data_IF_206516699570
#
_entry.id   IF_206516699570
#
_cell.length_a   1.000
_cell.length_b   1.000
_cell.length_c   1.000
_cell.angle_alpha   90.00
_cell.angle_beta   90.00
_cell.angle_gamma   90.00
#
_symmetry.space_group_name_H-M   'P 1'
#
loop_
_entity.id
_entity.type
_entity.pdbx_description
1 polymer ?
#
# COMPACT_ATOMS: atom_id res chain seq x y z
N UNK A 1 27.61 -22.86 -6.01
CA UNK A 1 26.20 -22.99 -6.99
C UNK A 1 25.27 -22.57 -5.49
N UNK A 2 24.97 -20.98 -5.51
CA UNK A 2 24.03 -20.98 -4.43
C UNK A 2 22.13 -20.47 -5.32
N UNK A 3 21.54 -21.65 -4.76
CA UNK A 3 20.44 -22.27 -5.23
C UNK A 3 19.74 -21.52 -4.97
N UNK A 4 19.01 -20.74 -6.23
CA UNK A 4 17.84 -19.56 -6.38
C UNK A 4 16.37 -19.93 -6.00
N UNK A 5 16.59 -19.78 -4.69
CA UNK A 5 14.47 -20.04 -4.22
C UNK A 5 13.71 -18.60 -4.64
N UNK A 6 13.56 -19.85 -6.52
CA UNK A 6 12.14 -19.23 -6.77
C UNK A 6 10.80 -19.00 -5.71
N UNK A 7 10.46 -18.09 -4.80
CA UNK A 7 9.44 -18.13 -4.04
C UNK A 7 8.62 -18.29 -5.36
N UNK A 8 7.30 -19.02 -5.47
CA UNK A 8 6.31 -18.98 -6.42
C UNK A 8 5.85 -17.65 -6.15
N UNK A 9 5.28 -16.22 -7.04
CA UNK A 9 5.02 -15.52 -6.81
C UNK A 9 3.34 -15.49 -7.15
N UNK A 10 2.77 -16.42 -6.14
CA UNK A 10 1.66 -16.27 -6.18
C UNK A 10 0.71 -15.08 -6.24
N UNK A 11 0.33 -14.65 -7.69
CA UNK A 11 -0.14 -13.33 -7.74
C UNK A 11 -1.73 -13.60 -6.70
N UNK A 12 -1.76 -12.43 -6.23
CA UNK A 12 -3.19 -12.04 -5.49
C UNK A 12 -4.25 -12.06 -6.41
N UNK A 13 -5.35 -12.68 -6.05
CA UNK A 13 -6.44 -12.67 -6.84
C UNK A 13 -7.04 -11.03 -6.96
N UNK A 14 -7.65 -10.74 -7.97
CA UNK A 14 -8.19 -9.86 -8.33
C UNK A 14 -9.90 -9.83 -8.34
N UNK A 15 -10.45 -11.36 -8.44
CA UNK A 15 -11.58 -11.65 -8.15
C UNK A 15 -12.44 -10.97 -7.04
N UNK A 16 -13.86 -9.61 -7.46
CA UNK A 16 -14.46 -9.51 -6.43
C UNK A 16 -14.96 -10.25 -5.34
N UNK A 17 -15.51 -11.34 -5.83
CA UNK A 17 -16.07 -12.39 -4.65
C UNK A 17 -15.54 -13.74 -5.03
N UNK A 18 -14.97 -14.11 -4.71
CA UNK A 18 -13.79 -15.70 -4.85
C UNK A 18 -14.82 -16.28 -3.86
N UNK A 19 -15.07 -17.45 -3.88
CA UNK A 19 -15.28 -18.50 -2.88
C UNK A 19 -14.56 -18.55 -1.45
N UNK A 20 -13.10 -18.04 -1.67
CA UNK A 20 -12.52 -17.90 -0.12
C UNK A 20 -11.59 -16.76 -0.56
N UNK A 21 -10.85 -16.12 0.64
CA UNK A 21 -9.91 -15.11 0.69
C UNK A 21 -8.34 -15.49 0.65
N UNK A 22 -7.78 -14.71 0.33
CA UNK A 22 -6.63 -15.01 0.01
C UNK A 22 -5.84 -15.10 1.85
N UNK A 23 -4.69 -15.77 1.59
CA UNK A 23 -3.74 -16.48 3.30
C UNK A 23 -3.49 -15.33 3.84
N UNK A 24 -3.70 -14.35 3.54
CA UNK A 24 -3.02 -12.61 4.60
C UNK A 24 -4.57 -12.27 4.76
N UNK A 25 -5.55 -12.68 4.17
CA UNK A 25 -6.61 -12.71 5.54
C UNK A 25 -6.39 -12.68 6.95
N UNK A 26 -5.34 -13.41 7.30
CA UNK A 26 -5.00 -13.90 8.68
C UNK A 26 -5.03 -12.24 9.12
N UNK A 27 -5.27 -12.36 10.48
CA UNK A 27 -4.92 -10.83 11.32
C UNK A 27 -3.59 -10.89 11.59
N UNK A 28 -2.75 -10.09 11.23
CA UNK A 28 -1.29 -9.55 11.18
C UNK A 28 -1.48 -9.38 13.05
N UNK A 29 -0.36 -10.26 13.29
CA UNK A 29 -0.09 -9.90 15.08
C UNK A 29 0.39 -8.24 15.50
N UNK A 30 -0.15 -7.54 15.74
CA UNK A 30 0.19 -6.14 15.89
C UNK A 30 0.25 -5.75 17.59
N UNK A 31 1.76 -5.26 17.74
CA UNK A 31 2.16 -4.82 18.67
C UNK A 31 1.18 -4.15 19.84
N UNK A 32 1.80 -3.61 21.04
CA UNK A 32 0.45 -2.79 21.89
C UNK A 32 0.21 -1.57 21.58
N UNK A 33 1.87 -0.63 21.23
CA UNK A 33 1.46 0.12 20.58
C UNK A 33 1.35 0.68 19.48
N UNK A 34 0.56 -0.76 18.38
CA UNK A 34 -0.05 -0.26 17.43
C UNK A 34 -1.26 -0.46 17.47
N UNK A 35 -1.95 -1.63 18.99
CA UNK A 35 -3.26 -1.58 19.18
C UNK A 35 -3.73 -0.44 19.68
N UNK A 36 -2.80 0.47 20.37
CA UNK A 36 -3.03 1.23 20.87
C UNK A 36 -3.59 2.96 20.22
N UNK A 37 -2.18 2.83 18.68
CA UNK A 37 -2.93 3.48 18.28
C UNK A 37 -3.87 3.40 17.17
N UNK A 38 -3.90 2.21 16.84
CA UNK A 38 -5.42 1.84 16.44
C UNK A 38 -6.52 1.91 16.76
N UNK A 39 -7.05 1.84 18.15
CA UNK A 39 -7.53 2.71 18.88
C UNK A 39 -8.17 3.36 19.21
N UNK A 40 -6.98 4.35 19.30
CA UNK A 40 -7.56 5.73 19.68
C UNK A 40 -7.32 6.88 18.78
N UNK A 41 -6.85 6.69 17.52
CA UNK A 41 -6.61 7.53 16.94
C UNK A 41 -7.73 7.12 15.50
N UNK A 42 -8.18 5.73 15.61
CA UNK A 42 -9.12 4.97 14.37
C UNK A 42 -10.59 4.62 14.73
N UNK A 43 -10.30 4.82 16.12
CA UNK A 43 -11.49 3.66 16.56
C UNK A 43 -11.61 2.05 15.94
N UNK A 44 -10.37 1.76 15.85
CA UNK A 44 -10.27 0.05 15.40
C UNK A 44 -10.19 -0.82 16.15
N UNK A 45 -11.45 -1.37 17.17
CA UNK A 45 -11.40 -2.59 17.35
C UNK A 45 -11.53 -4.04 16.39
N UNK A 46 -11.23 -4.96 16.82
CA UNK A 46 -11.28 -6.67 16.02
C UNK A 46 -12.82 -6.36 15.39
N UNK A 47 -13.98 -6.28 16.31
CA UNK A 47 -15.27 -6.23 15.93
C UNK A 47 -15.31 -5.30 14.58
N UNK A 48 -15.42 -3.69 14.82
CA UNK A 48 -15.61 -3.20 13.79
C UNK A 48 -14.38 -3.25 13.03
N UNK A 49 -13.54 -3.66 12.92
CA UNK A 49 -12.21 -4.28 12.05
C UNK A 49 -13.11 -5.65 10.89
N UNK A 50 -13.56 -6.60 11.36
CA UNK A 50 -13.96 -7.81 10.90
C UNK A 50 -15.74 -6.83 9.95
N UNK A 51 -16.50 -6.54 11.01
CA UNK A 51 -17.80 -6.27 10.35
C UNK A 51 -17.29 -5.09 9.09
N UNK A 52 -16.26 -4.17 9.17
CA UNK A 52 -16.12 -3.04 8.20
C UNK A 52 -15.03 -3.46 7.40
N UNK A 53 -14.76 -4.98 6.88
CA UNK A 53 -14.34 -5.70 5.82
C UNK A 53 -15.11 -5.70 5.26
N UNK A 54 -16.02 -6.72 6.09
CA UNK A 54 -17.31 -7.49 5.47
C UNK A 54 -18.10 -6.81 4.57
N UNK A 55 -18.17 -5.48 4.90
CA UNK A 55 -19.51 -4.37 4.33
C UNK A 55 -18.15 -4.06 2.94
N UNK A 56 -16.99 -3.99 3.29
CA UNK A 56 -16.67 -3.21 2.15
C UNK A 56 -16.49 -3.93 1.39
N UNK A 57 -16.29 -5.18 1.24
CA UNK A 57 -16.42 -6.45 0.22
C UNK A 57 -17.85 -6.78 -0.72
N UNK A 58 -18.89 -6.62 0.46
CA UNK A 58 -20.17 -6.88 0.03
C UNK A 58 -20.48 -5.35 -0.94
N UNK A 59 -19.83 -4.28 -0.67
CA UNK A 59 -20.04 -3.15 -1.59
C UNK A 59 -19.18 -3.46 -3.09
N UNK A 60 -17.48 -3.75 -2.47
CA UNK A 60 -17.44 -4.11 -4.01
C UNK A 60 -17.62 -5.36 -4.57
N UNK A 61 -18.02 -6.69 -4.25
CA UNK A 61 -19.29 -7.38 -4.96
C UNK A 61 -20.42 -7.07 -5.74
N UNK A 62 -21.06 -6.42 -5.25
CA UNK A 62 -22.29 -5.31 -5.78
C UNK A 62 -22.02 -4.33 -6.61
N UNK A 63 -20.69 -3.49 -6.83
CA UNK A 63 -20.50 -2.33 -7.38
C UNK A 63 -20.48 -2.87 -8.76
N UNK A 64 -21.30 -1.81 -9.99
CA UNK A 64 -21.23 -2.28 -10.94
C UNK A 64 -20.29 -2.12 -12.08
N UNK A 65 -19.54 -1.01 -11.43
CA UNK A 65 -18.07 -0.82 -12.31
C UNK A 65 -16.98 -1.10 -12.00
N UNK A 66 -16.38 -2.20 -10.89
CA UNK A 66 -15.80 -2.53 -10.21
C UNK A 66 -16.09 -4.12 -10.92
N UNK A 67 -14.59 -4.17 -12.00
CA UNK A 67 -14.35 -5.69 -12.77
C UNK A 67 -13.57 -6.55 -11.71
N UNK A 68 -12.41 -5.93 -11.40
CA UNK A 68 -11.04 -6.30 -10.97
C UNK A 68 -10.23 -5.70 -9.71
N UNK A 69 -10.61 -6.30 -8.56
CA UNK A 69 -9.88 -5.28 -7.49
C UNK A 69 -9.42 -6.62 -6.57
N UNK A 70 -8.09 -6.16 -5.41
CA UNK A 70 -8.08 -6.97 -4.24
C UNK A 70 -8.84 -7.01 -3.46
N UNK A 71 -9.38 -8.28 -3.14
CA UNK A 71 -10.03 -8.01 -1.62
C UNK A 71 -9.98 -8.62 -0.24
N UNK A 72 -8.25 -9.03 -0.49
CA UNK A 72 -7.90 -9.21 0.95
C UNK A 72 -7.91 -8.50 1.65
N UNK A 73 -7.56 -8.66 3.00
CA UNK A 73 -8.00 -7.75 4.49
C UNK A 73 -6.75 -6.69 4.11
N UNK A 74 -5.61 -7.22 4.24
CA UNK A 74 -4.42 -6.30 4.13
C UNK A 74 -4.66 -5.14 2.98
N UNK A 75 -4.89 -5.64 1.83
CA UNK A 75 -5.58 -4.59 0.87
C UNK A 75 -6.37 -3.27 1.44
N UNK A 76 -7.64 -4.22 1.62
CA UNK A 76 -8.81 -3.52 1.99
C UNK A 76 -9.08 -2.41 3.04
N UNK A 77 -7.74 -3.04 4.09
CA UNK A 77 -7.81 -2.58 5.85
C UNK A 77 -7.17 -0.89 5.19
N UNK A 78 -6.47 -0.72 4.78
CA UNK A 78 -5.17 0.63 4.02
C UNK A 78 -6.26 1.50 3.80
N UNK A 79 -7.68 1.14 2.95
CA UNK A 79 -8.74 2.59 2.74
C UNK A 79 -9.47 2.70 3.97
N UNK A 80 -9.97 1.77 4.36
CA UNK A 80 -10.36 1.64 6.55
C UNK A 80 -9.58 2.66 7.54
N UNK A 81 -8.45 1.94 7.35
CA UNK A 81 -7.44 2.69 8.53
C UNK A 81 -7.26 4.21 7.90
N UNK A 82 -6.95 4.42 6.27
CA UNK A 82 -6.83 5.69 6.05
C UNK A 82 -7.43 6.54 6.58
N UNK A 83 -9.23 6.01 6.31
CA UNK A 83 -10.33 6.92 6.73
C UNK A 83 -10.87 6.72 8.11
N UNK A 84 -10.47 5.90 8.78
CA UNK A 84 -10.12 6.24 10.78
C UNK A 84 -11.68 5.46 10.67
N UNK A 85 -11.75 4.35 9.66
CA UNK A 85 -13.46 3.65 9.63
C UNK A 85 -14.28 3.87 8.97
N UNK A 86 -14.13 5.49 8.57
CA UNK A 86 -15.84 5.87 7.68
C UNK A 86 -15.53 4.92 6.52
N UNK A 87 -16.67 4.48 6.47
CA UNK A 87 -16.99 3.64 5.43
C UNK A 87 -17.20 4.44 4.36
N UNK A 88 -17.97 5.55 3.75
CA UNK A 88 -17.87 6.24 2.75
C UNK A 88 -16.90 7.11 2.40
N UNK A 89 -16.39 7.24 2.97
CA UNK A 89 -14.87 7.95 2.45
C UNK A 89 -14.35 6.42 2.06
N UNK A 90 -14.05 5.71 2.87
CA UNK A 90 -13.46 4.45 2.71
C UNK A 90 -13.17 4.19 1.14
N UNK A 91 -14.67 3.71 1.06
CA UNK A 91 -15.26 3.22 -0.65
C UNK A 91 -15.01 4.71 -1.58
N UNK A 92 -15.11 5.61 -1.72
CA UNK A 92 -14.75 6.69 -1.81
C UNK A 92 -13.16 6.66 -2.67
N UNK A 93 -12.57 6.38 -1.31
CA UNK A 93 -11.23 6.47 -1.57
C UNK A 93 -10.60 5.10 -2.51
N UNK A 94 -10.65 4.11 -2.20
CA UNK A 94 -11.05 2.60 -3.03
C UNK A 94 -10.87 2.70 -4.41
N UNK A 95 -12.52 3.48 -4.74
CA UNK A 95 -12.96 4.13 -6.39
C UNK A 95 -11.89 4.84 -6.79
N UNK A 96 -11.65 5.92 -6.19
CA UNK A 96 -10.97 7.05 -6.90
C UNK A 96 -9.19 6.29 -6.80
N UNK A 97 -8.50 5.41 -6.24
CA UNK A 97 -7.57 4.94 -6.14
C UNK A 97 -7.47 3.63 -7.79
N UNK A 98 -8.80 2.66 -7.83
CA UNK A 98 -8.90 2.07 -8.96
C UNK A 98 -8.99 2.87 -10.03
N UNK A 99 -9.60 3.95 -10.21
CA UNK A 99 -10.06 4.51 -11.52
C UNK A 99 -8.49 5.74 -11.60
N UNK A 100 -7.95 6.42 -10.59
CA UNK A 100 -6.75 7.01 -11.10
C UNK A 100 -5.44 5.84 -11.87
N UNK A 101 -5.58 4.04 -10.70
CA UNK A 101 -4.57 3.19 -11.66
C UNK A 101 -5.16 3.37 -13.56
N UNK A 102 -6.56 3.34 -13.91
CA UNK A 102 -6.64 3.07 -15.01
C UNK A 102 -6.33 4.18 -15.95
N UNK A 103 -6.33 5.51 -15.48
CA UNK A 103 -6.61 7.22 -15.86
C UNK A 103 -4.61 7.12 -16.25
N UNK A 104 -4.30 6.94 -15.26
CA UNK A 104 -2.84 7.40 -15.11
C UNK A 104 -1.55 5.97 -15.47
N UNK A 105 -2.08 5.05 -16.38
CA UNK A 105 -1.02 3.80 -16.36
C UNK A 105 0.24 3.95 -16.75
N UNK A 106 0.66 4.95 -17.03
CA UNK A 106 2.01 5.60 -17.54
C UNK A 106 3.25 5.72 -15.58
N UNK A 107 2.04 5.94 -14.46
CA UNK A 107 2.90 5.64 -13.41
C UNK A 107 2.05 4.72 -12.66
N UNK A 108 1.15 3.86 -12.47
CA UNK A 108 0.66 2.65 -12.29
C UNK A 108 1.13 1.64 -12.91
N UNK A 109 1.17 0.83 -13.88
CA UNK A 109 1.66 -0.12 -14.77
C UNK A 109 3.40 0.00 -14.32
N UNK A 110 3.40 -1.35 -14.54
CA UNK A 110 4.96 -1.86 -14.00
C UNK A 110 5.58 -1.64 -13.41
N UNK A 111 5.29 -1.39 -12.01
CA UNK A 111 5.60 -1.48 -10.77
C UNK A 111 6.73 -2.35 -10.86
N UNK A 112 7.66 -2.67 -11.29
CA UNK A 112 8.42 -4.11 -11.01
C UNK A 112 9.77 -3.56 -10.84
N UNK A 113 10.01 -3.53 -9.31
CA UNK A 113 11.43 -3.65 -9.17
C UNK A 113 12.73 -4.13 -9.64
N UNK A 114 12.38 -4.88 -10.46
CA UNK A 114 13.19 -5.59 -11.41
C UNK A 114 13.86 -4.98 -12.85
N UNK A 115 12.63 -3.10 -13.03
CA UNK A 115 13.05 -2.39 -14.26
C UNK A 115 13.94 -1.96 -14.26
N UNK A 116 15.29 -1.48 -15.19
CA UNK A 116 16.40 -1.00 -15.30
C UNK A 116 16.52 0.31 -14.58
N UNK A 117 15.00 1.14 -14.08
CA UNK A 117 15.24 2.45 -14.08
C UNK A 117 14.96 2.34 -12.18
N UNK A 118 13.86 1.60 -12.07
CA UNK A 118 13.53 1.25 -10.64
C UNK A 118 14.30 1.00 -9.94
N UNK A 119 15.10 -0.37 -10.51
CA UNK A 119 16.64 -0.92 -9.47
C UNK A 119 17.68 0.26 -9.35
N UNK A 120 18.18 1.17 -10.49
CA UNK A 120 18.75 2.04 -10.39
C UNK A 120 18.24 3.02 -8.93
N UNK A 121 16.96 3.62 -9.50
CA UNK A 121 16.50 4.35 -8.11
C UNK A 121 16.45 4.07 -6.89
N UNK A 122 16.33 2.69 -7.19
CA UNK A 122 16.53 2.17 -5.43
C UNK A 122 17.76 1.90 -4.57
N UNK A 123 18.55 1.18 -5.71
CA UNK A 123 19.89 0.44 -5.36
C UNK A 123 21.18 1.66 -5.21
N UNK A 124 20.78 2.59 -6.43
CA UNK A 124 22.28 2.93 -6.61
C UNK A 124 22.11 4.84 -6.65
N UNK A 125 20.85 5.20 -6.79
CA UNK A 125 20.57 6.58 -6.54
C UNK A 125 19.91 6.89 -5.06
N UNK A 126 19.36 5.79 -4.70
CA UNK A 126 18.88 5.76 -3.27
C UNK A 126 17.69 6.71 -2.84
N UNK A 127 16.91 7.13 -3.92
CA UNK A 127 16.09 8.15 -3.91
C UNK A 127 14.86 8.38 -2.76
N UNK A 128 14.65 7.38 -2.13
CA UNK A 128 13.93 7.08 -0.91
C UNK A 128 14.54 6.37 -0.57
N UNK A 129 14.90 6.08 1.33
CA UNK A 129 14.79 5.22 1.99
C UNK A 129 13.78 5.36 3.27
N UNK A 130 13.83 4.05 3.92
CA UNK A 130 13.08 3.83 4.77
C UNK A 130 14.17 3.65 6.17
N UNK A 131 13.54 4.63 7.05
CA UNK A 131 14.45 4.98 8.22
C UNK A 131 14.60 3.62 9.39
N UNK A 132 13.10 3.67 9.21
CA UNK A 132 12.37 2.72 10.73
C UNK A 132 11.02 3.51 10.74
N UNK A 133 10.59 3.15 12.46
CA UNK A 133 9.34 3.76 12.97
C UNK A 133 9.74 4.76 13.88
N UNK A 134 9.37 5.93 13.94
CA UNK A 134 9.49 6.96 15.39
C UNK A 134 9.04 6.26 16.40
N UNK A 135 8.85 7.44 17.55
CA UNK A 135 8.36 6.80 18.79
C UNK A 135 6.90 7.12 18.91
N UNK A 136 6.24 7.94 17.85
CA UNK A 136 5.32 7.75 17.72
C UNK A 136 4.25 6.79 16.97
N UNK A 137 5.07 5.56 15.84
CA UNK A 137 4.63 4.70 15.41
C UNK A 137 4.57 4.52 13.98
N UNK A 138 5.18 6.13 13.44
CA UNK A 138 5.38 6.26 12.24
C UNK A 138 6.53 5.73 11.75
N UNK A 139 6.89 5.36 10.41
CA UNK A 139 7.15 5.10 9.27
C UNK A 139 7.66 6.61 9.01
N UNK A 140 9.75 6.23 9.39
CA UNK A 140 10.02 7.58 8.77
C UNK A 140 10.75 7.35 7.33
N UNK A 141 11.00 7.91 6.66
CA UNK A 141 11.74 7.87 5.20
C UNK A 141 12.47 8.79 4.94
N UNK A 142 13.36 8.96 4.22
CA UNK A 142 14.38 9.82 3.39
C UNK A 142 14.59 10.03 2.02
N UNK A 143 13.75 11.04 1.55
CA UNK A 143 13.58 11.13 0.49
C UNK A 143 14.73 11.87 -0.19
N UNK A 144 15.55 11.56 -1.15
CA UNK A 144 17.27 12.73 -1.18
C UNK A 144 16.45 13.50 -2.69
N UNK A 145 16.22 14.01 -3.00
CA UNK A 145 15.61 14.84 -4.26
C UNK A 145 16.60 15.16 -4.87
N UNK A 146 17.91 15.80 -4.24
CA UNK A 146 19.22 16.16 -5.01
C UNK A 146 19.92 15.08 -5.77
N UNK A 147 19.37 13.66 -5.36
CA UNK A 147 19.86 12.22 -5.90
C UNK A 147 19.44 12.33 -7.47
N UNK A 148 18.38 12.80 -7.94
CA UNK A 148 17.28 12.57 -8.61
C UNK A 148 18.08 13.74 -10.19
N UNK A 149 18.84 13.23 -11.02
CA UNK A 149 19.50 13.40 -12.38
C UNK A 149 18.12 13.63 -13.26
N UNK A 150 17.47 14.95 -13.21
CA UNK A 150 16.62 15.38 -14.67
C UNK A 150 16.89 15.07 -15.79
N UNK A 151 18.27 14.95 -16.10
CA UNK A 151 18.92 14.20 -17.65
C UNK A 151 18.45 13.36 -17.61
N UNK A 152 18.07 12.16 -16.98
CA UNK A 152 18.41 10.56 -17.06
C UNK A 152 16.82 9.89 -16.14
N UNK A 153 16.20 10.95 -15.86
CA UNK A 153 15.25 10.37 -15.14
C UNK A 153 13.72 11.99 -15.62
N UNK A 154 12.95 11.39 -16.36
CA UNK A 154 11.79 12.16 -16.63
C UNK A 154 10.97 12.08 -15.19
N UNK A 155 9.47 12.38 -15.68
CA UNK A 155 8.63 12.21 -14.99
C UNK A 155 7.77 11.18 -14.92
N UNK A 156 7.70 10.23 -15.28
CA UNK A 156 7.22 9.14 -15.61
C UNK A 156 8.66 8.27 -14.42
N UNK A 157 9.78 8.07 -14.68
CA UNK A 157 10.59 7.57 -13.79
C UNK A 157 10.08 7.57 -12.43
N UNK A 158 10.19 9.09 -12.05
CA UNK A 158 9.90 9.71 -10.68
C UNK A 158 8.25 9.32 -10.23
N UNK A 159 7.87 9.20 -10.82
CA UNK A 159 5.90 9.15 -10.67
C UNK A 159 5.92 7.75 -10.55
N UNK A 160 6.18 6.76 -11.17
CA UNK A 160 6.02 5.19 -11.28
C UNK A 160 6.75 4.70 -10.01
N UNK A 161 8.59 5.47 -9.61
CA UNK A 161 8.90 4.97 -8.21
C UNK A 161 8.07 5.55 -7.06
N UNK A 162 7.38 6.71 -7.57
CA UNK A 162 6.84 6.86 -6.01
C UNK A 162 5.83 6.54 -6.07
N UNK A 163 4.59 5.65 -7.20
CA UNK A 163 3.83 4.76 -6.64
C UNK A 163 4.38 3.18 -6.22
N UNK A 164 5.37 2.74 -6.99
CA UNK A 164 6.25 1.58 -6.07
C UNK A 164 6.34 1.56 -4.94
N UNK A 165 6.87 3.13 -4.11
CA UNK A 165 7.31 2.83 -2.97
C UNK A 165 6.12 3.04 -2.30
N UNK A 166 4.63 3.94 -2.99
CA UNK A 166 3.77 3.61 -2.03
C UNK A 166 3.17 2.47 -1.66
N UNK A 167 2.79 1.69 -2.93
CA UNK A 167 2.37 -0.04 -3.26
C UNK A 167 2.96 -0.90 -2.16
N UNK A 168 4.64 -0.55 -2.09
CA UNK A 168 5.38 -1.29 -0.84
C UNK A 168 4.76 -0.80 0.67
N UNK A 169 4.82 0.39 0.74
CA UNK A 169 4.74 1.46 2.18
C UNK A 169 3.15 0.63 2.70
N UNK A 170 2.25 0.27 1.85
CA UNK A 170 1.10 0.31 1.99
C UNK A 170 0.45 -0.82 2.70
N UNK A 171 1.77 -1.35 2.26
CA UNK A 171 0.89 -3.29 2.21
C UNK A 171 1.94 -3.60 3.91
N UNK A 172 2.43 -1.96 4.55
CA UNK A 172 2.73 -2.71 6.01
C UNK A 172 1.96 -2.28 6.90
N UNK A 173 1.83 -2.68 7.51
CA UNK A 173 0.57 -2.52 8.97
C UNK A 173 0.66 -1.10 9.71
N UNK A 174 2.09 -1.34 10.26
CA UNK A 174 2.63 -0.07 10.79
C UNK A 174 2.36 1.03 10.09
N UNK A 175 2.46 1.11 8.73
CA UNK A 175 2.52 2.91 8.25
C UNK A 175 0.92 2.64 7.99
N UNK A 176 0.19 1.85 7.84
CA UNK A 176 -1.61 1.82 7.74
C UNK A 176 -2.34 2.50 8.88
N UNK A 177 -1.49 2.29 10.30
CA UNK A 177 -1.75 2.61 11.81
C UNK A 177 -1.37 3.61 12.17
N UNK A 178 -0.06 3.53 12.09
CA UNK A 178 0.63 5.22 12.52
C UNK A 178 0.98 6.14 11.44
N UNK A 179 0.74 5.67 9.91
CA UNK A 179 0.82 6.74 8.85
C UNK A 179 2.64 6.48 8.94
N UNK A 180 3.26 7.99 8.00
CA UNK A 180 4.86 7.63 7.69
C UNK A 180 4.77 9.55 7.79
N UNK A 181 6.23 9.70 7.84
CA UNK A 181 6.70 10.95 7.83
C UNK A 181 7.92 11.23 6.40
N UNK A 182 7.86 12.05 5.47
CA UNK A 182 8.71 12.09 5.20
C UNK A 182 10.10 13.35 5.38
N UNK A 183 11.37 13.24 5.56
CA UNK A 183 12.33 13.61 5.77
C UNK A 183 12.65 13.59 3.89
N UNK A 184 12.82 15.16 3.61
CA UNK A 184 13.44 15.36 2.66
C UNK A 184 14.38 16.53 2.57
N UNK A 185 15.23 15.82 1.46
CA UNK A 185 16.82 16.68 1.75
C UNK A 185 16.70 17.01 0.14
N UNK A 186 16.85 18.44 0.26
CA UNK A 186 16.29 18.79 -1.28
C UNK A 186 17.83 19.60 -1.58
#
# INVERSE_FOLDING_TARGET
>A
MASSLTRPTSSLSVDKCPSQYEANDSAVPLTEQQRNIALQALGETDARREESLRLLRQWIASHPHIRRCRTDALFLLRFLRARAFDQEAARLTLERYLTMRQVFRLWYENLDPADRYMRELVEDVRGCLPLGTDRAGRMVALVRVRSFDVTRFNCYHLGRFQHMLFEAFFDDVAVQIGGGVAIVDC
#
